data_IF_249365737444
#
_entry.id   IF_249365737444
#
_cell.length_a   1.000
_cell.length_b   1.000
_cell.length_c   1.000
_cell.angle_alpha   90.00
_cell.angle_beta   90.00
_cell.angle_gamma   90.00
#
_symmetry.space_group_name_H-M   'P 1'
#
loop_
_entity.id
_entity.type
_entity.pdbx_description
1 polymer ?
#
# COMPACT_ATOMS: atom_id res chain seq x y z
N UNK A 1 -1.76 -7.18 14.79
CA UNK A 1 -0.45 -6.12 14.82
C UNK A 1 0.53 -6.27 13.95
N UNK A 2 1.13 -4.78 13.40
CA UNK A 2 1.53 -4.20 12.70
C UNK A 2 3.18 -5.07 12.79
N UNK A 3 3.79 -5.30 11.41
CA UNK A 3 4.71 -5.76 12.11
C UNK A 3 5.55 -4.28 10.80
N UNK A 4 7.32 -4.08 11.50
CA UNK A 4 7.81 -2.81 10.82
C UNK A 4 8.46 -3.22 9.19
N UNK A 5 8.06 -4.62 8.87
CA UNK A 5 8.43 -4.61 7.25
C UNK A 5 7.05 -4.94 6.58
N UNK A 6 7.10 -4.74 5.32
CA UNK A 6 5.78 -5.76 4.65
C UNK A 6 5.78 -7.29 4.65
N UNK A 7 4.46 -7.77 4.99
CA UNK A 7 4.04 -9.26 4.73
C UNK A 7 4.38 -9.74 3.32
N UNK A 8 3.93 -8.81 2.41
CA UNK A 8 3.86 -8.75 0.98
C UNK A 8 3.84 -7.55 0.47
N UNK A 9 3.82 -6.97 -0.52
CA UNK A 9 3.86 -6.39 -1.73
C UNK A 9 3.79 -6.73 -2.86
N UNK A 10 2.60 -5.61 -4.00
CA UNK A 10 2.50 -5.73 -5.08
C UNK A 10 2.62 -4.41 -5.87
N UNK A 11 3.60 -5.09 -6.74
CA UNK A 11 3.77 -3.44 -7.63
C UNK A 11 3.71 -3.68 -9.27
N UNK A 12 3.15 -2.67 -9.93
CA UNK A 12 2.63 -1.96 -11.19
C UNK A 12 3.86 -1.36 -11.78
N UNK A 13 4.81 -1.27 -13.11
CA UNK A 13 5.06 -0.35 -13.53
C UNK A 13 3.83 0.09 -14.98
N UNK A 14 3.47 1.02 -14.71
CA UNK A 14 2.90 2.43 -15.58
C UNK A 14 2.93 2.29 -16.85
N UNK A 15 4.47 2.45 -17.48
CA UNK A 15 4.55 2.93 -18.36
C UNK A 15 3.89 2.93 -20.02
N UNK A 16 3.15 1.61 -19.69
CA UNK A 16 1.94 1.41 -21.33
C UNK A 16 0.53 1.87 -20.96
N UNK A 17 0.70 2.24 -19.32
CA UNK A 17 -0.96 2.01 -18.82
C UNK A 17 -1.58 3.60 -18.72
N UNK A 18 -0.26 4.63 -18.11
CA UNK A 18 -0.41 5.88 -17.96
C UNK A 18 0.94 6.57 -18.60
N UNK A 19 0.61 7.94 -18.74
CA UNK A 19 1.79 9.05 -19.10
C UNK A 19 2.69 9.07 -17.82
N UNK A 20 4.04 9.42 -17.45
CA UNK A 20 4.63 9.62 -16.35
C UNK A 20 4.28 11.16 -15.98
N UNK A 21 4.47 11.41 -14.73
CA UNK A 21 4.69 12.63 -14.03
C UNK A 21 3.20 12.82 -13.24
N UNK A 22 3.90 13.77 -12.02
CA UNK A 22 2.54 14.08 -10.86
C UNK A 22 0.84 13.74 -11.18
N UNK A 23 0.76 14.54 -12.30
CA UNK A 23 -0.86 14.79 -12.33
C UNK A 23 -1.16 13.37 -12.60
N UNK A 24 -0.62 12.22 -13.30
CA UNK A 24 -0.86 10.94 -13.56
C UNK A 24 -1.04 10.09 -12.48
N UNK A 25 0.13 10.22 -11.83
CA UNK A 25 0.10 9.29 -10.34
C UNK A 25 -0.54 9.60 -9.44
N UNK A 26 -1.36 11.63 -9.41
CA UNK A 26 -1.94 11.50 -8.36
C UNK A 26 -3.94 11.16 -9.26
N UNK A 27 -3.49 11.07 -10.56
CA UNK A 27 -5.21 10.11 -10.91
C UNK A 27 -4.78 8.54 -10.68
N UNK A 28 -3.95 7.91 -10.54
CA UNK A 28 -3.82 6.38 -10.72
C UNK A 28 -4.24 6.18 -8.76
N UNK A 29 -3.21 7.14 -7.78
CA UNK A 29 -3.40 6.97 -6.56
C UNK A 29 -4.89 7.46 -6.30
N UNK A 30 -5.71 7.78 -6.60
CA UNK A 30 -7.26 8.07 -6.62
C UNK A 30 -8.13 7.02 -7.06
N UNK A 31 -7.76 6.73 -8.14
CA UNK A 31 -8.67 5.53 -8.86
C UNK A 31 -7.98 4.13 -7.83
N UNK A 32 -6.89 4.07 -7.61
CA UNK A 32 -6.35 2.76 -6.57
C UNK A 32 -7.07 2.65 -5.34
N UNK A 33 -7.11 3.97 -4.64
CA UNK A 33 -7.59 4.33 -3.39
C UNK A 33 -9.09 4.00 -3.39
N UNK A 34 -10.30 4.27 -4.50
CA UNK A 34 -11.10 4.43 -4.77
C UNK A 34 -11.26 2.41 -4.67
N UNK A 35 -10.70 1.75 -5.70
CA UNK A 35 -11.15 0.13 -5.45
C UNK A 35 -10.41 -0.40 -3.78
N UNK A 36 -9.30 0.08 -3.23
CA UNK A 36 -9.00 -0.34 -2.04
C UNK A 36 -9.96 0.10 -0.83
N UNK A 37 -10.72 1.29 -1.05
CA UNK A 37 -11.67 1.23 0.03
C UNK A 37 -12.78 1.00 -0.25
N UNK A 38 -13.31 0.73 -1.93
CA UNK A 38 -14.61 0.15 -2.19
C UNK A 38 -14.36 -1.08 -1.39
N UNK A 39 -12.73 -1.94 -1.07
CA UNK A 39 -13.18 -3.26 -0.16
C UNK A 39 -12.86 -3.54 0.92
N UNK A 40 -13.39 -1.84 1.66
CA UNK A 40 -12.68 -1.60 3.27
C UNK A 40 -11.33 -2.46 4.13
N UNK A 41 -10.35 -1.84 2.60
CA UNK A 41 -8.68 -1.64 3.18
C UNK A 41 -8.15 -0.81 3.21
N UNK A 42 -8.82 0.07 2.49
CA UNK A 42 -8.82 1.46 2.99
C UNK A 42 -9.51 2.62 2.83
N UNK A 43 -9.31 3.53 3.71
CA UNK A 43 -10.07 4.96 4.02
C UNK A 43 -9.10 5.80 4.06
N UNK A 44 -8.48 6.87 2.90
CA UNK A 44 -7.37 7.51 3.08
C UNK A 44 -8.41 8.71 4.32
N UNK A 45 -6.98 8.63 4.91
CA UNK A 45 -6.83 10.11 5.59
C UNK A 45 -5.68 10.50 5.85
N UNK A 46 -4.75 10.54 5.12
CA UNK A 46 -3.79 11.56 4.72
C UNK A 46 -3.03 11.31 3.21
N UNK A 47 -2.07 11.77 2.85
CA UNK A 47 -1.44 11.43 1.69
C UNK A 47 0.22 12.15 1.90
N UNK A 48 0.99 11.23 2.01
CA UNK A 48 2.31 11.90 2.24
C UNK A 48 2.93 11.68 1.27
N UNK A 49 4.60 12.80 1.41
CA UNK A 49 5.42 12.64 0.44
C UNK A 49 6.92 13.24 0.58
N UNK A 50 8.03 12.45 0.13
CA UNK A 50 9.07 13.31 0.17
C UNK A 50 9.26 14.10 -1.17
N UNK A 51 10.10 15.61 -0.95
CA UNK A 51 11.13 16.76 -1.92
C UNK A 51 12.03 16.02 -2.16
N UNK A 52 12.49 15.95 -3.31
CA UNK A 52 13.12 15.57 -3.67
C UNK A 52 14.12 16.74 -5.15
N UNK A 53 15.36 16.82 -5.16
CA UNK A 53 15.52 17.35 -6.04
C UNK A 53 17.14 17.11 -6.88
N UNK A 54 16.87 17.20 -8.41
CA UNK A 54 17.60 15.95 -9.77
C UNK A 54 18.94 16.72 -9.28
N UNK A 55 19.91 15.61 -9.10
CA UNK A 55 21.00 15.89 -8.92
C UNK A 55 21.74 15.68 -7.42
N UNK A 56 20.31 16.51 -6.36
CA UNK A 56 20.99 16.21 -4.93
C UNK A 56 20.39 15.32 -4.56
N UNK A 57 19.39 14.55 -4.76
CA UNK A 57 18.36 13.68 -4.03
C UNK A 57 17.50 14.25 -2.93
N UNK A 58 17.08 13.50 -2.30
CA UNK A 58 16.07 13.92 -0.36
C UNK A 58 16.80 14.54 -0.64
N UNK A 59 15.87 16.17 -0.19
CA UNK A 59 16.21 17.31 0.86
C UNK A 59 15.82 17.22 2.33
N UNK A 60 15.56 16.40 3.10
CA UNK A 60 15.25 15.71 4.21
C UNK A 60 13.51 16.85 4.32
N UNK A 61 13.25 16.99 3.77
CA UNK A 61 11.60 17.46 3.87
C UNK A 61 10.33 16.53 3.93
N UNK A 62 9.69 15.88 4.20
CA UNK A 62 8.42 15.25 4.28
C UNK A 62 7.46 16.29 4.47
N UNK A 63 6.03 15.94 3.39
CA UNK A 63 5.08 16.72 2.97
C UNK A 63 3.93 15.75 3.69
N UNK A 64 2.83 16.00 4.51
CA UNK A 64 1.98 15.51 5.05
C UNK A 64 1.17 16.21 4.82
N UNK A 65 -0.17 15.95 3.85
CA UNK A 65 -1.58 16.17 3.79
C UNK A 65 -2.50 15.39 4.09
N UNK A 66 -3.68 16.04 5.05
CA UNK A 66 -4.58 15.43 5.51
C UNK A 66 -5.66 15.40 4.47
N UNK A 67 -6.53 14.16 3.96
CA UNK A 67 -7.35 14.63 3.15
C UNK A 67 -8.86 13.08 4.14
N UNK A 68 -9.78 13.56 3.22
CA UNK A 68 -10.90 12.70 3.68
C UNK A 68 -11.92 11.96 2.61
N UNK A 69 -11.27 10.75 2.91
CA UNK A 69 -11.93 9.69 1.88
C UNK A 69 -11.29 9.89 0.75
N UNK A 70 -12.71 10.35 -0.07
CA UNK A 70 -12.35 10.41 -1.62
C UNK A 70 -11.31 11.47 -2.04
N UNK A 71 -9.90 10.57 -2.99
CA UNK A 71 -8.90 11.56 -3.38
C UNK A 71 -9.72 12.33 -4.63
N UNK A 72 -9.66 13.31 -4.92
CA UNK A 72 -9.95 14.49 -5.29
C UNK A 72 -8.50 14.87 -6.73
N UNK A 73 -7.78 14.43 -7.45
CA UNK A 73 -6.75 14.45 -7.97
C UNK A 73 -6.17 15.93 -8.60
N UNK A 74 -7.26 16.82 -8.65
CA UNK A 74 -7.30 17.81 -9.09
C UNK A 74 -7.01 18.80 -8.03
N UNK A 75 -7.40 18.96 -6.92
CA UNK A 75 -7.57 19.59 -5.13
C UNK A 75 -5.72 19.28 -5.17
N UNK A 76 -5.84 17.72 -5.11
CA UNK A 76 -4.60 17.09 -4.42
C UNK A 76 -3.68 17.66 -5.42
N UNK A 77 -3.75 17.78 -6.58
CA UNK A 77 -2.69 18.87 -7.42
C UNK A 77 -2.20 19.96 -7.36
N UNK A 78 -3.11 20.77 -6.74
CA UNK A 78 -2.97 22.12 -6.31
C UNK A 78 -2.44 22.03 -5.02
N UNK A 79 -2.59 21.16 -3.99
CA UNK A 79 -2.62 21.27 -2.76
C UNK A 79 -0.94 21.10 -2.54
N UNK A 80 -0.45 19.95 -3.56
CA UNK A 80 1.02 19.64 -3.19
C UNK A 80 1.55 20.68 -4.29
N UNK A 81 1.34 21.50 -5.38
CA UNK A 81 2.36 22.49 -5.99
C UNK A 81 2.62 23.24 -4.60
N UNK A 82 0.77 23.86 -4.20
CA UNK A 82 1.14 24.68 -3.19
C UNK A 82 1.69 24.79 -1.85
N UNK A 83 2.15 23.46 -1.40
CA UNK A 83 3.18 22.74 -0.13
C UNK A 83 4.44 22.60 -1.02
N UNK A 84 5.07 23.29 -2.20
CA UNK A 84 6.95 23.22 -2.18
C UNK A 84 7.06 24.01 -1.43
N UNK A 85 8.55 23.80 -1.08
CA UNK A 85 9.44 24.42 -0.01
C UNK A 85 9.97 25.35 -0.54
N UNK A 86 9.93 26.42 -0.62
CA UNK A 86 10.25 27.97 -0.80
C UNK A 86 11.40 28.15 -0.97
N UNK A 87 12.30 27.07 -0.30
CA UNK A 87 13.39 27.54 0.07
C UNK A 87 13.98 26.37 -1.55
N UNK A 88 13.28 25.52 -2.10
CA UNK A 88 13.93 24.60 -3.48
C UNK A 88 12.77 24.96 -4.19
N UNK A 89 12.88 26.06 -4.89
CA UNK A 89 11.59 25.96 -6.45
C UNK A 89 11.57 24.72 -7.42
N UNK A 90 12.25 24.20 -7.68
CA UNK A 90 12.70 22.98 -8.59
C UNK A 90 12.73 21.54 -7.69
N UNK A 91 11.81 21.72 -6.34
CA UNK A 91 11.81 20.75 -5.38
C UNK A 91 11.03 19.62 -6.09
N UNK A 92 10.64 18.36 -6.39
CA UNK A 92 10.35 17.74 -7.36
C UNK A 92 9.50 16.20 -6.08
N UNK A 93 8.29 16.14 -6.35
CA UNK A 93 7.58 15.29 -5.36
C UNK A 93 8.24 13.65 -6.12
N UNK A 94 8.67 12.94 -4.84
CA UNK A 94 8.88 11.91 -4.93
C UNK A 94 7.55 10.61 -4.13
N UNK A 95 7.90 9.65 -3.90
CA UNK A 95 6.85 8.55 -3.89
C UNK A 95 5.59 9.22 -3.04
N UNK A 96 4.82 9.20 -3.24
CA UNK A 96 3.46 9.20 -2.69
C UNK A 96 2.64 8.31 -2.15
N UNK A 97 2.60 8.79 -1.05
CA UNK A 97 1.81 6.99 -0.30
C UNK A 97 0.62 7.87 0.65
N UNK A 98 -0.36 6.85 0.01
CA UNK A 98 -1.90 7.22 0.67
C UNK A 98 -2.01 6.38 1.97
N UNK A 99 -2.26 6.49 3.15
CA UNK A 99 -2.48 6.21 4.26
C UNK A 99 -3.92 6.62 5.05
N UNK A 100 -4.02 5.69 5.56
CA UNK A 100 -5.29 5.39 6.45
C UNK A 100 -5.49 4.41 7.20
N UNK A 101 -7.17 4.13 7.71
CA UNK A 101 -7.86 2.81 8.00
C UNK A 101 -8.08 1.68 7.16
N UNK A 102 -7.90 0.33 7.52
CA UNK A 102 -8.98 -0.33 6.79
C UNK A 102 -9.53 -0.72 8.16
N UNK A 103 -10.32 -1.80 7.10
CA UNK A 103 -11.00 -3.20 8.51
C UNK A 103 -10.86 -4.24 7.89
N UNK A 104 -10.42 -5.15 8.96
CA UNK A 104 -10.15 -6.76 8.85
C UNK A 104 -11.23 -6.85 9.95
N UNK A 105 -11.46 -8.59 9.47
CA UNK A 105 -12.88 -8.72 10.63
C UNK A 105 -11.93 -10.32 11.35
N UNK A 106 -12.50 -10.58 12.45
CA UNK A 106 -11.97 -11.13 13.12
C UNK A 106 -12.61 -12.80 13.16
N UNK A 107 -11.91 -13.36 14.05
CA UNK A 107 -12.54 -14.80 13.87
C UNK A 107 -14.03 -15.17 14.35
N UNK A 108 -14.55 -14.21 15.32
CA UNK A 108 -15.95 -14.09 15.62
C UNK A 108 -16.47 -13.53 14.74
N UNK A 109 -16.37 -12.77 14.03
CA UNK A 109 -16.87 -12.38 12.17
C UNK A 109 -17.18 -10.54 12.64
N UNK A 110 -16.23 -10.05 13.88
CA UNK A 110 -16.74 -8.51 14.17
C UNK A 110 -15.60 -8.23 13.02
N UNK A 111 -15.84 -7.05 12.69
CA UNK A 111 -15.32 -5.59 11.86
C UNK A 111 -14.27 -5.00 13.19
N UNK A 112 -13.12 -4.85 12.74
CA UNK A 112 -11.95 -4.47 13.52
C UNK A 112 -11.30 -3.36 12.61
N UNK A 113 -11.10 -1.90 13.23
CA UNK A 113 -10.43 -1.00 12.32
C UNK A 113 -9.32 -1.16 12.46
N UNK A 114 -8.49 -0.61 11.87
CA UNK A 114 -6.72 -0.65 12.04
C UNK A 114 -6.16 0.26 11.29
N UNK A 115 -5.01 1.36 11.49
CA UNK A 115 -4.40 1.77 10.65
C UNK A 115 -3.19 1.24 9.76
N UNK A 116 -2.95 1.80 8.33
CA UNK A 116 -1.97 1.03 7.66
C UNK A 116 -2.22 -0.74 7.42
N UNK A 117 -3.60 -0.61 7.67
CA UNK A 117 -3.57 -2.20 7.34
C UNK A 117 -3.43 -2.80 5.75
N UNK A 118 -3.35 -1.51 4.81
CA UNK A 118 -2.67 -1.57 3.47
C UNK A 118 -1.91 -0.14 3.54
N UNK A 119 -0.68 0.02 2.38
CA UNK A 119 0.02 1.20 2.20
C UNK A 119 -0.29 1.22 0.99
N UNK A 120 -1.01 2.06 0.23
CA UNK A 120 -0.70 2.65 -1.34
C UNK A 120 0.61 3.32 -1.12
N UNK A 121 1.33 3.16 -2.19
CA UNK A 121 2.23 4.20 -3.24
C UNK A 121 2.11 4.15 -4.42
N UNK A 122 2.60 5.34 -4.65
CA UNK A 122 2.54 5.47 -6.13
C UNK A 122 4.26 6.24 -6.42
N UNK A 123 4.72 6.11 -7.44
CA UNK A 123 5.82 6.76 -7.50
C UNK A 123 5.56 7.58 -8.94
N UNK A 124 5.63 9.20 -8.90
CA UNK A 124 5.30 10.01 -10.18
C UNK A 124 6.27 10.37 -11.00
N UNK A 125 7.47 9.41 -11.12
CA UNK A 125 8.76 10.16 -11.60
C UNK A 125 8.39 10.15 -13.00
N UNK A 126 9.32 10.93 -13.83
CA UNK A 126 8.96 11.75 -14.97
C UNK A 126 9.15 10.44 -16.58
N UNK A 127 10.07 9.68 -16.21
CA UNK A 127 9.90 8.92 -16.63
C UNK A 127 9.54 7.38 -17.15
N UNK A 128 9.06 7.19 -15.56
CA UNK A 128 8.34 5.70 -15.27
C UNK A 128 7.42 6.02 -14.13
N UNK A 129 6.12 5.60 -14.47
CA UNK A 129 4.94 6.02 -13.30
C UNK A 129 5.54 4.07 -13.14
N UNK A 130 5.20 4.22 -11.82
CA UNK A 130 5.12 2.58 -10.92
C UNK A 130 3.71 3.05 -9.98
N UNK A 131 3.10 2.19 -9.15
CA UNK A 131 2.24 2.01 -8.21
C UNK A 131 2.54 0.68 -7.40
N UNK A 132 2.72 0.90 -6.06
CA UNK A 132 2.41 -0.08 -4.90
C UNK A 132 1.44 -0.55 -3.94
N UNK A 133 1.15 -1.70 -3.74
CA UNK A 133 0.09 -2.23 -2.77
C UNK A 133 0.97 -3.06 -1.38
N UNK A 134 1.22 -2.54 -0.39
CA UNK A 134 1.86 -3.56 1.01
C UNK A 134 1.17 -3.40 1.77
N UNK A 135 1.15 -4.90 2.75
CA UNK A 135 0.46 -5.30 3.64
C UNK A 135 1.40 -5.55 4.85
N UNK A 136 1.06 -5.10 6.01
CA UNK A 136 1.78 -5.55 6.84
C UNK A 136 1.07 -5.81 8.58
N UNK A 137 0.21 -6.54 8.40
CA UNK A 137 -0.28 -7.29 9.47
C UNK A 137 -0.51 -9.09 8.72
N UNK A 138 -0.74 -9.83 10.46
CA UNK A 138 -0.78 -10.98 9.77
C UNK A 138 -2.16 -11.41 9.25
N UNK A 139 -3.07 -10.96 9.44
CA UNK A 139 -4.61 -10.91 9.40
C UNK A 139 -4.96 -11.37 7.27
N UNK A 140 -3.89 -11.51 6.74
CA UNK A 140 -4.04 -12.22 5.15
C UNK A 140 -3.32 -13.32 5.16
N UNK A 141 -1.85 -13.63 6.22
CA UNK A 141 -1.95 -15.47 6.34
C UNK A 141 -2.79 -16.17 7.03
N UNK A 142 -2.30 -17.23 6.98
CA UNK A 142 -2.78 -18.31 7.49
C UNK A 142 -2.20 -18.32 9.18
N UNK A 143 -1.55 -18.18 9.42
CA UNK A 143 -1.13 -18.20 10.72
C UNK A 143 -0.68 -16.73 11.03
N UNK A 144 -1.18 -16.61 12.37
CA UNK A 144 -0.69 -14.99 12.91
C UNK A 144 0.71 -15.54 13.55
N UNK A 145 1.24 -13.81 13.78
CA UNK A 145 2.71 -13.51 13.89
C UNK A 145 3.81 -14.80 15.27
N UNK A 146 2.67 -15.29 15.84
CA UNK A 146 3.19 -16.68 17.00
C UNK A 146 3.36 -17.73 16.07
N UNK A 147 2.97 -17.89 14.99
CA UNK A 147 3.12 -19.01 14.30
C UNK A 147 1.93 -20.18 14.20
N UNK A 148 0.69 -19.48 15.30
CA UNK A 148 -0.54 -20.06 15.87
C UNK A 148 -1.57 -20.01 13.97
N UNK A 149 -2.05 -21.34 13.56
CA UNK A 149 -3.26 -21.18 12.82
C UNK A 149 -4.37 -20.18 13.35
N UNK A 150 -4.86 -19.27 12.15
CA UNK A 150 -5.89 -18.33 12.54
C UNK A 150 -7.10 -18.41 11.56
N UNK A 151 -7.26 -19.97 10.87
CA UNK A 151 -8.03 -20.43 9.61
C UNK A 151 -9.41 -19.13 9.51
N UNK A 152 -9.97 -19.05 10.55
CA UNK A 152 -11.37 -17.79 10.66
C UNK A 152 -10.85 -17.23 10.30
N UNK A 153 -9.94 -16.25 10.47
CA UNK A 153 -9.24 -14.59 10.31
C UNK A 153 -8.92 -14.96 8.94
N UNK A 154 -7.96 -15.59 8.01
CA UNK A 154 -7.62 -15.59 7.04
C UNK A 154 -9.27 -16.13 6.22
N UNK A 155 -9.66 -16.82 6.39
CA UNK A 155 -10.99 -17.26 5.40
C UNK A 155 -11.84 -15.71 5.25
N UNK A 156 -11.87 -14.90 6.20
CA UNK A 156 -12.61 -13.85 5.98
C UNK A 156 -11.78 -12.67 5.41
N UNK A 157 -10.27 -12.41 5.23
CA UNK A 157 -9.77 -11.46 4.76
C UNK A 157 -9.00 -11.57 3.41
N UNK A 158 -8.30 -12.77 3.76
CA UNK A 158 -7.60 -13.10 2.25
C UNK A 158 -8.29 -13.12 0.83
N UNK A 159 -9.91 -13.36 1.06
CA UNK A 159 -10.60 -13.23 -0.26
C UNK A 159 -10.81 -11.88 -0.66
N UNK A 160 -10.62 -10.93 0.13
CA UNK A 160 -10.97 -9.47 0.03
C UNK A 160 -9.68 -8.38 -0.48
N UNK A 161 -8.61 -9.12 0.08
CA UNK A 161 -7.16 -8.73 -0.47
C UNK A 161 -7.46 -9.45 -1.89
N UNK A 162 -7.35 -10.52 -2.25
CA UNK A 162 -7.17 -11.04 -3.48
C UNK A 162 -8.00 -10.59 -4.51
N UNK A 163 -9.47 -10.21 -4.46
CA UNK A 163 -10.59 -9.37 -4.89
C UNK A 163 -10.06 -7.80 -5.53
N UNK A 164 -9.16 -7.40 -4.40
CA UNK A 164 -8.78 -5.66 -4.57
C UNK A 164 -7.83 -5.49 -5.21
N UNK A 165 -6.69 -6.72 -5.33
CA UNK A 165 -5.50 -6.96 -5.98
C UNK A 165 -5.88 -7.03 -7.79
N UNK A 166 -6.79 -8.26 -7.70
CA UNK A 166 -7.32 -8.51 -9.14
C UNK A 166 -8.18 -7.42 -9.92
N UNK A 167 -8.92 -6.70 -9.08
CA UNK A 167 -9.96 -4.92 -9.28
C UNK A 167 -8.45 -4.37 -10.06
N UNK A 168 -7.17 -4.18 -9.12
CA UNK A 168 -6.06 -2.93 -9.43
C UNK A 168 -5.35 -3.54 -10.75
N UNK A 169 -5.32 -4.90 -10.64
CA UNK A 169 -4.81 -5.59 -12.39
C UNK A 169 -5.71 -5.02 -13.32
N UNK A 170 -7.16 -5.02 -13.19
CA UNK A 170 -8.31 -5.03 -14.25
C UNK A 170 -8.10 -3.46 -14.48
N UNK A 171 -7.73 -2.66 -13.78
CA UNK A 171 -7.69 -0.94 -13.70
C UNK A 171 -7.01 -0.69 -14.37
N UNK A 172 -5.85 -1.04 -13.78
CA UNK A 172 -4.56 -0.69 -14.78
C UNK A 172 -3.83 -2.05 -15.58
N UNK A 173 -4.56 -2.22 -16.26
CA UNK A 173 -4.47 -3.10 -17.66
C UNK A 173 -3.24 -3.59 -17.50
N UNK A 174 -2.61 -4.29 -16.27
CA UNK A 174 -1.39 -4.65 -15.85
C UNK A 174 -1.28 -5.69 -14.93
N UNK A 175 -0.44 -6.79 -14.73
CA UNK A 175 -0.45 -7.86 -13.64
C UNK A 175 0.54 -7.44 -12.85
N UNK A 176 0.46 -6.91 -11.47
CA UNK A 176 1.44 -7.03 -10.43
C UNK A 176 2.45 -7.97 -10.55
N UNK A 177 3.30 -7.32 -10.53
CA UNK A 177 5.18 -8.20 -10.26
C UNK A 177 4.97 -7.94 -8.05
N UNK A 178 5.19 -9.66 -7.60
CA UNK A 178 4.92 -9.74 -6.42
C UNK A 178 6.22 -9.63 -5.54
N UNK A 179 6.51 -8.42 -4.97
CA UNK A 179 7.28 -7.75 -4.22
C UNK A 179 8.49 -8.80 -3.50
N UNK A 180 9.51 -8.54 -3.11
CA UNK A 180 10.77 -9.02 -2.24
C UNK A 180 10.19 -9.95 -0.85
N UNK A 181 10.58 -11.07 -1.01
CA UNK A 181 10.29 -11.80 0.57
C UNK A 181 11.13 -10.77 1.52
N UNK A 182 10.71 -10.60 2.43
CA UNK A 182 11.07 -10.09 4.21
C UNK A 182 10.80 -11.21 5.63
N UNK A 183 11.09 -10.80 5.91
CA UNK A 183 11.00 -11.58 7.55
C UNK A 183 9.38 -12.16 7.59
N UNK A 184 8.73 -11.21 7.42
CA UNK A 184 7.57 -10.89 8.29
C UNK A 184 6.64 -12.42 6.94
N UNK A 185 7.16 -12.20 5.62
CA UNK A 185 6.08 -13.13 4.58
C UNK A 185 6.89 -12.89 3.39
N UNK A 186 5.95 -13.56 1.94
CA UNK A 186 5.75 -13.11 1.18
C UNK A 186 5.14 -12.91 0.29
N UNK A 187 4.52 -12.82 -0.94
CA UNK A 187 3.80 -12.39 -1.81
C UNK A 187 3.71 -13.50 -2.47
N UNK A 188 2.43 -14.42 -3.12
CA UNK A 188 2.07 -15.11 -3.88
C UNK A 188 0.91 -15.24 -4.77
N UNK A 189 0.93 -14.81 -5.63
CA UNK A 189 -0.40 -14.55 -6.04
C UNK A 189 -0.91 -13.00 -5.92
N UNK A 190 -2.45 -13.26 -5.52
CA UNK A 190 -3.66 -12.14 -4.46
C UNK A 190 -3.14 -12.39 -3.02
N UNK A 191 -2.20 -12.83 -2.19
CA UNK A 191 -2.57 -13.36 -0.98
C UNK A 191 -0.89 -13.55 -0.70
N UNK A 192 -0.57 -13.98 0.66
CA UNK A 192 0.29 -14.08 1.53
C UNK A 192 0.61 -15.98 1.13
N UNK A 193 1.62 -15.68 0.72
CA UNK A 193 2.42 -17.47 0.97
C UNK A 193 2.26 -18.08 2.26
N UNK A 194 2.38 -19.68 2.07
CA UNK A 194 1.98 -20.51 3.34
C UNK A 194 3.82 -20.43 3.73
N UNK A 195 4.00 -19.99 4.97
CA UNK A 195 5.22 -20.24 5.54
C UNK A 195 5.76 -21.28 5.73
N UNK A 196 6.90 -22.23 5.85
CA UNK A 196 7.17 -23.42 6.52
C UNK A 196 6.48 -23.86 7.37
N UNK A 197 6.04 -25.00 7.43
CA UNK A 197 5.24 -24.80 8.88
C UNK A 197 6.13 -26.65 9.39
N UNK A 198 6.27 -26.08 10.72
CA UNK A 198 6.89 -27.60 11.31
C UNK A 198 6.07 -27.50 12.93
N UNK A 199 5.30 -28.94 12.61
CA UNK A 199 4.83 -29.38 13.86
C UNK A 199 3.24 -28.87 13.67
N UNK A 200 2.80 -28.35 12.66
CA UNK A 200 1.67 -27.71 12.56
C UNK A 200 1.68 -26.03 13.05
N UNK A 201 2.86 -25.43 13.13
CA UNK A 201 3.03 -24.30 13.32
C UNK A 201 3.61 -23.47 12.45
N UNK A 202 3.20 -22.11 12.01
CA UNK A 202 4.29 -21.09 11.33
C UNK A 202 5.02 -20.91 12.48
N UNK A 203 6.02 -20.03 11.57
CA UNK A 203 7.24 -19.41 12.43
C UNK A 203 6.74 -18.44 13.36
N UNK A 204 7.65 -18.50 14.80
CA UNK A 204 7.34 -17.13 15.48
C UNK A 204 8.13 -15.88 15.63
N UNK A 205 7.15 -15.07 14.75
CA UNK A 205 8.37 -13.75 14.50
C UNK A 205 7.76 -12.77 14.92
N UNK A 206 7.82 -12.91 16.60
CA UNK A 206 7.72 -11.88 17.86
C UNK A 206 8.86 -11.30 18.29
N UNK A 207 10.30 -11.98 18.20
CA UNK A 207 10.99 -11.18 18.08
C UNK A 207 11.53 -10.06 17.34
N UNK A 208 11.31 -9.84 16.37
CA UNK A 208 11.44 -8.61 15.39
C UNK A 208 9.69 -7.47 15.54
N UNK A 209 8.68 -7.68 16.06
CA UNK A 209 7.74 -6.90 16.43
C UNK A 209 7.89 -6.12 17.39
#
# INVERSE_FOLDING_TARGET
>A
MRAPEECGSWEWALGGAAPPGLASGLDVAARMAAVLRGRGLLEPEQVEWFWFVYDVGDIGIRTVLPVRGRLDSADLGRRVEASRPSGYPDARVGNLSVLGRGVWIDAEGEERREEGLVVLSVDPDERELSADVAVFHDVWGYFDFRGVPHPEVHRRNAPRLAAALGELDALLGAKAEEGEMTYFGRAEGYGIALPDVIDGRGPDLTDRL
#
